data_IF_715501753374
#
_entry.id   IF_715501753374
#
_cell.length_a   1.000
_cell.length_b   1.000
_cell.length_c   1.000
_cell.angle_alpha   90.00
_cell.angle_beta   90.00
_cell.angle_gamma   90.00
#
_symmetry.space_group_name_H-M   'P 1'
#
loop_
_entity.id
_entity.type
_entity.pdbx_description
1 polymer ?
#
# COMPACT_ATOMS: atom_id res chain seq x y z
N UNK A 1 -57.47 26.55 35.13
CA UNK A 1 -57.04 24.92 34.90
C UNK A 1 -55.80 25.87 34.12
N UNK A 2 -54.76 26.02 35.13
CA UNK A 2 -53.69 26.08 34.55
C UNK A 2 -52.25 25.06 34.42
N UNK A 3 -51.83 25.00 33.06
CA UNK A 3 -51.01 24.26 32.69
C UNK A 3 -49.51 24.71 32.94
N UNK A 4 -48.79 24.31 34.12
CA UNK A 4 -47.22 24.66 34.22
C UNK A 4 -46.09 24.43 32.87
N UNK A 5 -45.45 25.21 32.25
CA UNK A 5 -44.42 24.50 31.54
C UNK A 5 -43.63 24.23 32.29
N UNK A 6 -43.04 22.90 32.50
CA UNK A 6 -41.60 22.25 33.09
C UNK A 6 -40.82 22.54 32.17
N UNK A 7 -39.26 23.28 32.74
CA UNK A 7 -38.30 23.94 32.11
C UNK A 7 -37.92 22.59 31.35
N UNK A 8 -37.51 22.41 29.90
CA UNK A 8 -37.20 21.75 28.80
C UNK A 8 -35.67 21.93 28.70
N UNK A 9 -35.08 22.67 29.73
CA UNK A 9 -33.36 22.91 29.18
C UNK A 9 -32.08 23.01 29.62
N UNK A 10 -32.66 22.00 30.70
CA UNK A 10 -31.50 21.10 31.64
C UNK A 10 -31.11 19.44 31.21
N UNK A 11 -32.11 19.42 30.19
CA UNK A 11 -31.53 17.71 29.56
C UNK A 11 -30.64 17.92 28.48
N UNK A 12 -29.82 19.22 27.90
CA UNK A 12 -28.83 19.07 26.76
C UNK A 12 -27.62 19.02 27.26
N UNK A 13 -27.34 19.48 29.05
CA UNK A 13 -25.55 19.67 28.93
C UNK A 13 -25.26 17.78 29.52
N UNK A 14 -26.38 17.15 30.30
CA UNK A 14 -25.89 16.01 30.24
C UNK A 14 -25.62 15.00 29.38
N UNK A 15 -26.40 14.91 27.95
CA UNK A 15 -26.15 14.30 27.18
C UNK A 15 -25.32 14.46 26.26
N UNK A 16 -24.68 15.32 26.48
CA UNK A 16 -23.20 16.41 25.87
C UNK A 16 -22.29 15.26 26.22
N UNK A 17 -22.60 15.23 27.58
CA UNK A 17 -21.19 15.22 28.42
C UNK A 17 -21.43 13.29 28.73
N UNK A 18 -22.32 12.63 28.33
CA UNK A 18 -22.50 10.92 27.92
C UNK A 18 -22.09 10.70 26.66
N UNK A 19 -22.47 11.17 25.64
CA UNK A 19 -21.68 11.46 24.26
C UNK A 19 -20.12 11.54 24.58
N UNK A 20 -19.83 12.41 25.07
CA UNK A 20 -18.36 12.62 25.55
C UNK A 20 -17.70 11.48 26.04
N UNK A 21 -18.36 11.06 27.03
CA UNK A 21 -17.57 9.80 27.51
C UNK A 21 -17.94 8.36 26.45
N UNK A 22 -18.50 8.37 26.32
CA UNK A 22 -18.72 6.99 25.15
C UNK A 22 -17.90 7.21 23.89
N UNK A 23 -17.56 8.73 23.53
CA UNK A 23 -16.76 8.80 22.45
C UNK A 23 -14.86 8.29 23.14
N UNK A 24 -14.74 9.07 24.48
CA UNK A 24 -13.60 8.67 24.82
C UNK A 24 -13.12 7.20 25.19
N UNK A 25 -14.37 6.72 26.03
CA UNK A 25 -14.01 5.27 26.02
C UNK A 25 -13.99 4.27 24.09
N UNK A 26 -14.97 5.28 23.35
CA UNK A 26 -14.65 3.95 21.99
C UNK A 26 -13.23 4.31 21.90
N UNK A 27 -12.73 5.67 21.85
CA UNK A 27 -10.93 5.64 21.40
C UNK A 27 -9.77 5.41 22.21
N UNK A 28 -10.38 5.07 23.52
CA UNK A 28 -9.56 4.16 24.54
C UNK A 28 -9.23 2.87 24.04
N UNK A 29 -10.48 2.37 23.90
CA UNK A 29 -10.88 0.87 23.57
C UNK A 29 -10.16 0.35 22.33
N UNK A 30 -10.01 1.54 20.89
CA UNK A 30 -9.47 1.38 20.33
C UNK A 30 -7.64 1.42 19.98
N UNK A 31 -7.51 2.12 21.27
CA UNK A 31 -5.75 2.50 21.27
C UNK A 31 -5.30 1.81 21.76
N UNK A 32 -5.71 0.97 22.95
CA UNK A 32 -5.40 -0.53 23.98
C UNK A 32 -5.33 -1.60 23.04
N UNK A 33 -6.54 -1.84 22.13
CA UNK A 33 -6.66 -2.85 21.19
C UNK A 33 -5.40 -2.98 20.46
N UNK A 34 -5.18 -1.84 19.18
CA UNK A 34 -4.30 -1.69 18.20
C UNK A 34 -3.05 -1.74 18.85
N UNK A 35 -2.77 -1.26 20.10
CA UNK A 35 -1.32 -0.94 20.59
C UNK A 35 -0.89 -2.22 21.73
N UNK A 36 -1.35 -2.04 22.27
CA UNK A 36 -1.23 -3.35 23.33
C UNK A 36 -1.51 -4.84 22.93
N UNK A 37 -2.53 -4.92 22.47
CA UNK A 37 -3.15 -6.79 22.50
C UNK A 37 -2.85 -7.26 20.74
N UNK A 38 -2.94 -6.00 19.95
CA UNK A 38 -2.37 -6.75 18.32
C UNK A 38 -0.58 -6.95 18.40
N UNK A 39 0.28 -6.36 18.60
CA UNK A 39 1.73 -6.54 18.77
C UNK A 39 1.90 -7.62 19.90
N UNK A 40 1.35 -7.74 21.13
CA UNK A 40 1.07 -9.37 21.58
C UNK A 40 1.07 -10.49 21.18
N UNK A 41 0.02 -10.57 20.09
CA UNK A 41 -0.62 -11.77 19.85
C UNK A 41 0.07 -11.93 18.40
N UNK A 42 0.99 -11.09 17.86
CA UNK A 42 2.06 -11.16 16.60
C UNK A 42 2.99 -11.54 17.42
N UNK A 43 3.18 -11.51 18.30
CA UNK A 43 4.47 -12.37 18.98
C UNK A 43 4.51 -14.00 19.26
N UNK A 44 3.13 -13.97 19.64
CA UNK A 44 2.58 -15.78 20.29
C UNK A 44 2.13 -16.12 19.08
N UNK A 45 1.82 -15.89 18.06
CA UNK A 45 0.98 -16.62 16.67
C UNK A 45 2.07 -17.67 15.86
N UNK A 46 3.26 -17.45 16.41
CA UNK A 46 4.34 -18.52 16.16
C UNK A 46 4.11 -20.07 16.69
N UNK A 47 3.02 -20.30 18.08
CA UNK A 47 3.34 -21.59 18.98
C UNK A 47 1.63 -22.59 18.53
N UNK A 48 0.94 -21.47 18.32
CA UNK A 48 -0.35 -22.63 17.92
C UNK A 48 -1.15 -22.21 16.68
N UNK A 49 -1.35 -22.69 15.84
CA UNK A 49 -1.84 -21.84 14.52
C UNK A 49 -3.46 -23.14 14.37
N UNK A 50 -3.42 -24.53 15.08
CA UNK A 50 -4.95 -24.45 15.28
C UNK A 50 -5.97 -24.13 16.46
N UNK A 51 -6.27 -23.38 17.27
CA UNK A 51 -6.83 -22.85 17.98
C UNK A 51 -7.57 -21.30 17.88
N UNK A 52 -7.07 -20.82 17.34
CA UNK A 52 -6.83 -19.16 17.40
C UNK A 52 -8.00 -18.67 16.33
N UNK A 53 -8.98 -19.25 15.04
CA UNK A 53 -9.34 -19.27 14.05
C UNK A 53 -11.08 -18.47 14.64
N UNK A 54 -11.04 -19.75 15.44
CA UNK A 54 -12.72 -18.84 15.61
C UNK A 54 -13.01 -18.21 16.89
N UNK A 55 -12.32 -17.47 17.39
CA UNK A 55 -12.50 -16.64 19.00
C UNK A 55 -12.09 -14.83 17.95
N UNK A 56 -10.83 -14.86 16.86
CA UNK A 56 -10.86 -14.08 16.31
C UNK A 56 -12.10 -13.90 15.24
N UNK A 57 -12.54 -14.51 14.59
CA UNK A 57 -13.75 -14.62 13.62
C UNK A 57 -14.97 -13.82 14.52
N UNK A 58 -15.10 -14.43 15.62
CA UNK A 58 -16.64 -13.58 16.42
C UNK A 58 -15.87 -12.34 16.49
N UNK A 59 -14.36 -12.43 17.19
CA UNK A 59 -14.34 -10.80 17.34
C UNK A 59 -14.64 -9.79 16.57
N UNK A 60 -14.14 -10.29 15.44
CA UNK A 60 -14.10 -9.13 14.14
C UNK A 60 -15.56 -8.68 13.89
N UNK A 61 -16.64 -9.65 13.78
CA UNK A 61 -18.24 -9.91 13.57
C UNK A 61 -18.79 -9.19 14.78
N UNK A 62 -18.14 -9.61 15.92
CA UNK A 62 -18.56 -8.15 17.07
C UNK A 62 -18.18 -6.63 16.65
N UNK A 63 -16.95 -6.09 16.29
CA UNK A 63 -16.74 -5.01 16.26
C UNK A 63 -17.28 -4.65 14.50
N UNK A 64 -17.56 -5.39 14.00
CA UNK A 64 -18.58 -5.39 12.56
C UNK A 64 -19.71 -4.80 12.35
N UNK A 65 -20.27 -5.31 13.72
CA UNK A 65 -21.55 -5.00 14.13
C UNK A 65 -21.90 -3.25 15.27
N UNK A 66 -21.18 -3.67 15.94
CA UNK A 66 -21.11 -2.35 16.89
C UNK A 66 -20.40 -1.43 15.91
N UNK A 67 -19.71 -1.29 14.89
CA UNK A 67 -19.23 0.16 14.28
C UNK A 67 -20.88 0.18 13.46
N UNK A 68 -21.68 -0.73 12.91
CA UNK A 68 -23.12 -0.62 12.17
C UNK A 68 -23.85 0.08 12.93
N UNK A 69 -23.88 -0.35 14.18
CA UNK A 69 -25.00 0.25 15.01
C UNK A 69 -24.71 1.83 15.46
N UNK A 70 -23.53 2.27 15.71
CA UNK A 70 -23.27 3.27 15.89
C UNK A 70 -23.17 4.04 14.76
N UNK A 71 -23.20 3.71 13.17
CA UNK A 71 -23.53 4.74 12.02
C UNK A 71 -25.07 5.10 12.01
N UNK A 72 -26.21 4.10 12.03
CA UNK A 72 -27.28 3.92 12.09
C UNK A 72 -27.47 4.68 13.38
N UNK A 73 -27.36 4.89 14.79
CA UNK A 73 -27.74 5.80 15.42
C UNK A 73 -27.07 7.40 14.88
N UNK A 74 -26.30 7.34 14.66
CA UNK A 74 -25.93 8.91 14.21
C UNK A 74 -26.69 9.43 13.38
N UNK A 75 -26.95 8.84 12.13
CA UNK A 75 -28.06 9.36 11.04
C UNK A 75 -29.24 9.46 11.96
N UNK A 76 -29.57 8.94 13.13
CA UNK A 76 -31.29 9.28 13.53
C UNK A 76 -30.99 10.68 13.97
N UNK A 77 -29.64 10.94 14.68
CA UNK A 77 -30.11 11.91 15.52
C UNK A 77 -29.90 13.77 15.05
N UNK A 78 -29.12 13.61 13.78
CA UNK A 78 -28.93 14.53 12.75
C UNK A 78 -30.34 14.86 11.72
N UNK A 79 -31.57 14.27 12.44
CA UNK A 79 -33.09 14.44 11.84
C UNK A 79 -33.50 15.46 12.77
N UNK A 80 -33.34 15.61 13.66
CA UNK A 80 -34.00 16.39 14.57
C UNK A 80 -33.57 17.98 15.33
N UNK A 81 -32.61 18.36 14.44
CA UNK A 81 -32.16 19.70 14.91
C UNK A 81 -32.79 20.91 14.47
N UNK A 82 -33.43 21.81 15.25
CA UNK A 82 -34.32 23.00 14.21
C UNK A 82 -33.41 23.89 14.47
N UNK A 83 -33.72 24.40 12.85
CA UNK A 83 -32.74 25.48 11.70
C UNK A 83 -32.49 26.90 12.60
N UNK A 84 -32.06 26.95 13.18
CA UNK A 84 -32.17 28.55 13.87
C UNK A 84 -30.54 28.18 14.47
N UNK A 85 -29.71 28.64 13.48
CA UNK A 85 -28.31 29.10 14.27
C UNK A 85 -26.93 28.45 12.83
N UNK A 86 -27.25 28.53 11.16
CA UNK A 86 -26.34 28.54 10.62
C UNK A 86 -25.95 29.34 9.77
N UNK A 87 -25.28 30.30 9.96
CA UNK A 87 -24.40 31.45 9.40
C UNK A 87 -23.46 31.23 9.55
N UNK A 88 -22.38 30.18 8.88
CA UNK A 88 -21.02 30.68 8.56
C UNK A 88 -20.61 29.19 7.93
N UNK A 89 -21.30 28.88 6.80
CA UNK A 89 -21.05 27.38 6.16
C UNK A 89 -21.19 27.44 4.85
N UNK A 90 -20.27 27.31 4.19
CA UNK A 90 -20.35 27.73 2.28
C UNK A 90 -21.35 26.60 1.70
N UNK A 91 -22.51 26.91 1.36
CA UNK A 91 -23.48 25.81 0.99
C UNK A 91 -23.28 25.83 -0.05
N UNK A 92 -22.87 24.46 -0.45
CA UNK A 92 -24.05 24.18 -1.90
C UNK A 92 -25.24 24.01 -1.32
N UNK A 93 -25.82 24.86 -2.93
CA UNK A 93 -27.32 24.64 -2.65
C UNK A 93 -27.74 23.40 -3.76
N UNK A 94 -28.26 22.81 -2.84
CA UNK A 94 -29.37 21.59 -3.45
C UNK A 94 -30.69 22.72 -3.33
N UNK A 95 -31.20 22.88 -4.56
CA UNK A 95 -32.43 23.29 -4.23
C UNK A 95 -33.50 22.15 -4.71
N UNK A 96 -34.10 21.66 -4.07
CA UNK A 96 -35.42 20.57 -4.42
C UNK A 96 -36.50 21.30 -4.13
N UNK A 97 -36.98 21.87 -5.40
CA UNK A 97 -38.53 22.20 -5.55
C UNK A 97 -39.10 20.69 -6.45
N UNK A 98 -40.72 20.51 -5.33
CA UNK A 98 -41.08 19.57 -5.71
C UNK A 98 -42.14 19.94 -6.69
N UNK A 99 -41.68 19.90 -7.97
CA UNK A 99 -42.90 20.07 -8.90
C UNK A 99 -42.92 19.09 -10.13
N UNK A 100 -43.86 18.95 -10.77
CA UNK A 100 -44.58 17.36 -11.82
C UNK A 100 -43.76 17.29 -12.58
N UNK A 101 -42.99 16.45 -12.16
CA UNK A 101 -42.06 15.67 -13.76
C UNK A 101 -42.39 15.53 -14.89
N UNK A 102 -42.33 15.88 -15.75
CA UNK A 102 -42.07 15.30 -17.29
C UNK A 102 -41.57 14.23 -17.22
N UNK A 103 -42.00 13.04 -17.69
CA UNK A 103 -40.85 12.15 -18.28
C UNK A 103 -39.58 12.38 -19.17
N UNK A 104 -38.84 13.24 -18.59
CA UNK A 104 -37.42 13.40 -19.19
C UNK A 104 -36.40 12.17 -18.93
N UNK A 105 -36.63 11.42 -20.02
CA UNK A 105 -35.56 10.49 -20.18
C UNK A 105 -34.13 10.76 -19.77
N UNK A 106 -33.56 10.57 -18.66
CA UNK A 106 -31.99 11.06 -19.00
C UNK A 106 -31.33 10.31 -19.72
N UNK A 107 -31.41 10.26 -20.79
CA UNK A 107 -30.04 9.10 -21.33
C UNK A 107 -28.81 9.71 -20.73
N UNK A 108 -28.28 9.57 -19.52
CA UNK A 108 -26.91 9.07 -19.50
C UNK A 108 -26.21 8.38 -20.11
N UNK A 109 -25.78 8.27 -21.69
CA UNK A 109 -25.19 7.33 -21.90
C UNK A 109 -24.03 7.92 -21.52
N UNK A 110 -23.37 8.11 -20.64
CA UNK A 110 -21.86 8.31 -20.11
C UNK A 110 -21.68 6.60 -20.28
N UNK A 111 -21.24 6.79 -21.28
CA UNK A 111 -19.71 5.79 -21.85
C UNK A 111 -18.68 5.78 -21.04
N UNK A 112 -18.54 5.90 -19.35
CA UNK A 112 -17.49 6.06 -18.66
C UNK A 112 -17.18 4.72 -18.38
N UNK A 113 -16.52 3.93 -19.71
CA UNK A 113 -15.23 3.09 -19.87
C UNK A 113 -14.28 3.80 -18.97
N UNK A 114 -14.32 3.39 -17.70
CA UNK A 114 -13.76 3.36 -16.30
C UNK A 114 -12.04 2.43 -17.35
N UNK A 115 -11.38 2.80 -17.98
CA UNK A 115 -10.33 1.94 -18.13
C UNK A 115 -9.50 2.55 -16.93
N UNK A 116 -8.97 1.36 -15.96
CA UNK A 116 -8.35 2.23 -15.05
C UNK A 116 -6.80 2.47 -15.75
N UNK A 117 -6.38 3.26 -15.16
CA UNK A 117 -5.30 4.08 -15.60
C UNK A 117 -3.73 2.97 -16.57
N UNK A 118 -3.62 2.77 -17.44
CA UNK A 118 -2.66 1.40 -17.89
C UNK A 118 -1.86 2.56 -16.66
N UNK A 119 -0.91 1.26 -15.34
CA UNK A 119 0.62 1.50 -14.83
C UNK A 119 1.26 0.86 -16.24
N UNK A 120 2.52 2.28 -15.99
CA UNK A 120 3.52 1.55 -16.66
C UNK A 120 4.22 0.64 -15.96
N UNK A 121 5.04 -0.95 -16.36
CA UNK A 121 5.75 -1.67 -15.42
C UNK A 121 7.08 -0.68 -14.89
N UNK A 122 7.56 -1.74 -14.13
CA UNK A 122 8.26 -0.53 -12.75
C UNK A 122 9.87 -1.53 -13.02
N UNK A 123 11.17 -0.96 -13.16
CA UNK A 123 12.49 -1.57 -13.46
C UNK A 123 12.92 -0.55 -12.20
N UNK A 124 13.07 -1.67 -11.17
CA UNK A 124 14.26 -1.30 -10.07
C UNK A 124 15.47 -1.54 -10.18
N UNK A 125 16.66 -0.60 -9.57
CA UNK A 125 17.38 -0.52 -10.05
C UNK A 125 18.39 -0.88 -8.38
N UNK A 126 18.89 -1.33 -7.90
CA UNK A 126 19.74 -1.49 -6.82
C UNK A 126 21.18 -0.66 -6.95
N UNK A 127 21.11 0.84 -6.83
CA UNK A 127 22.11 1.34 -6.99
C UNK A 127 23.14 1.97 -6.49
N UNK A 128 24.57 2.52 -6.51
CA UNK A 128 25.50 3.39 -5.75
C UNK A 128 25.99 4.32 -6.72
N UNK A 129 25.78 5.55 -6.36
CA UNK A 129 26.15 6.53 -6.81
C UNK A 129 27.80 6.86 -6.69
N UNK A 130 28.52 5.91 -5.89
CA UNK A 130 30.17 6.07 -5.90
C UNK A 130 30.94 5.06 -7.16
N UNK A 131 29.45 4.12 -7.44
CA UNK A 131 30.45 3.35 -8.85
C UNK A 131 30.18 3.52 -10.11
N UNK A 132 31.05 4.19 -10.84
CA UNK A 132 31.01 4.59 -12.00
C UNK A 132 30.04 3.54 -13.02
N UNK A 133 30.30 1.97 -12.71
CA UNK A 133 29.29 1.02 -13.41
C UNK A 133 27.70 1.27 -13.21
N UNK A 134 27.36 1.76 -11.97
CA UNK A 134 26.30 1.78 -11.47
C UNK A 134 25.74 3.20 -11.91
N UNK A 135 26.21 3.97 -12.08
CA UNK A 135 26.10 5.34 -12.67
C UNK A 135 25.77 5.27 -14.16
N UNK A 136 26.57 4.68 -15.04
CA UNK A 136 26.22 4.06 -16.50
C UNK A 136 25.28 3.51 -16.55
N UNK A 137 24.77 2.27 -15.37
CA UNK A 137 23.43 1.58 -16.10
C UNK A 137 21.99 2.24 -15.83
N UNK A 138 22.44 3.43 -14.70
CA UNK A 138 21.17 4.50 -14.25
C UNK A 138 21.21 4.98 -15.69
N UNK A 139 21.95 6.14 -16.30
CA UNK A 139 21.50 6.88 -17.28
C UNK A 139 21.40 6.07 -18.56
N UNK A 140 21.67 4.72 -18.92
CA UNK A 140 21.17 3.75 -19.57
C UNK A 140 19.87 3.50 -19.64
N UNK A 141 19.27 3.51 -18.31
CA UNK A 141 17.93 3.24 -18.04
C UNK A 141 17.21 4.31 -18.51
N UNK A 142 17.42 5.55 -17.66
CA UNK A 142 16.99 6.91 -17.94
C UNK A 142 17.13 7.59 -19.36
N UNK A 143 18.11 6.92 -20.44
CA UNK A 143 17.95 7.13 -21.84
C UNK A 143 16.85 6.45 -22.20
N UNK A 144 16.93 5.46 -22.19
CA UNK A 144 16.07 3.95 -22.75
C UNK A 144 14.04 4.18 -22.42
N UNK A 145 14.38 4.66 -21.13
CA UNK A 145 12.79 4.86 -20.35
C UNK A 145 11.21 5.40 -21.62
N UNK A 146 12.27 6.59 -21.67
CA UNK A 146 11.26 7.24 -23.11
C UNK A 146 11.45 6.41 -24.52
N UNK A 147 10.24 6.40 -25.14
CA UNK A 147 10.48 5.66 -26.82
C UNK A 147 10.21 7.19 -27.50
N UNK A 148 10.69 6.63 -28.94
CA UNK A 148 10.99 7.71 -30.07
C UNK A 148 9.44 8.33 -30.28
N UNK A 149 8.07 7.78 -29.52
CA UNK A 149 6.69 7.83 -30.06
C UNK A 149 6.29 8.82 -28.26
N UNK A 150 7.21 9.27 -27.87
CA UNK A 150 6.95 10.58 -26.35
C UNK A 150 6.74 9.45 -25.46
N UNK A 151 6.02 8.45 -25.30
CA UNK A 151 5.53 7.47 -24.73
C UNK A 151 6.29 6.70 -23.65
N UNK A 152 6.60 6.62 -22.20
CA UNK A 152 7.38 6.19 -21.15
C UNK A 152 7.20 4.66 -21.62
N UNK A 153 8.35 3.59 -21.67
CA UNK A 153 8.16 2.00 -21.83
C UNK A 153 7.96 1.83 -20.30
N UNK A 154 8.77 2.37 -19.34
CA UNK A 154 8.81 1.64 -17.78
C UNK A 154 8.59 2.55 -16.96
N UNK A 155 8.55 2.67 -16.04
CA UNK A 155 9.40 3.65 -14.58
C UNK A 155 10.32 2.92 -14.02
N UNK A 156 11.42 3.93 -13.45
CA UNK A 156 12.42 3.20 -12.96
C UNK A 156 12.60 3.66 -11.29
N UNK A 157 12.92 2.60 -10.80
CA UNK A 157 12.36 2.97 -9.05
C UNK A 157 14.11 2.41 -8.60
N UNK A 158 14.64 3.50 -7.80
CA UNK A 158 16.05 3.43 -7.57
C UNK A 158 16.19 3.10 -6.25
N UNK A 159 17.05 2.01 -5.52
CA UNK A 159 17.36 1.61 -4.32
C UNK A 159 18.30 1.88 -3.98
N UNK A 160 18.62 2.67 -2.97
CA UNK A 160 20.40 3.70 -2.95
C UNK A 160 20.75 3.18 -1.47
N UNK A 161 19.96 3.38 -0.86
CA UNK A 161 20.39 3.65 0.97
C UNK A 161 19.95 2.03 1.57
N UNK A 162 18.82 1.27 1.59
CA UNK A 162 17.71 0.32 1.73
C UNK A 162 18.78 -0.60 1.82
N UNK A 163 19.06 -1.56 2.57
CA UNK A 163 19.73 -2.89 2.08
C UNK A 163 18.49 -3.75 2.08
N UNK A 164 18.55 -5.06 0.54
CA UNK A 164 17.63 -5.58 0.98
C UNK A 164 17.33 -6.44 1.83
N UNK A 165 15.73 -6.86 1.60
CA UNK A 165 15.24 -7.94 2.87
C UNK A 165 15.77 -9.25 2.42
N UNK A 166 15.64 -9.94 2.93
CA UNK A 166 15.76 -11.91 2.86
C UNK A 166 15.32 -12.18 2.09
N UNK A 167 13.56 -12.11 1.27
CA UNK A 167 13.11 -12.29 0.62
C UNK A 167 13.02 -11.70 -0.45
N UNK A 168 13.78 -10.15 -0.87
CA UNK A 168 13.58 -9.87 -1.47
C UNK A 168 15.23 -10.30 -2.44
N UNK A 169 16.00 -10.50 -1.53
CA UNK A 169 17.42 -11.17 -2.22
C UNK A 169 17.25 -12.57 -2.76
N UNK A 170 16.10 -13.23 -1.84
CA UNK A 170 15.76 -14.83 -3.02
C UNK A 170 15.35 -14.63 -4.02
N UNK A 171 14.33 -13.49 -3.87
CA UNK A 171 13.58 -13.51 -5.13
C UNK A 171 14.58 -12.93 -6.36
N UNK A 172 15.53 -12.30 -6.20
CA UNK A 172 15.95 -11.09 -7.27
C UNK A 172 17.27 -12.26 -7.50
N UNK A 173 17.24 -13.36 -6.41
CA UNK A 173 18.22 -14.28 -7.33
C UNK A 173 17.80 -15.54 -8.27
N UNK A 174 16.10 -15.57 -7.78
CA UNK A 174 15.91 -16.56 -8.14
C UNK A 174 15.10 -15.56 -10.02
N UNK A 175 15.02 -14.43 -10.36
CA UNK A 175 15.14 -13.87 -11.73
C UNK A 175 16.51 -13.77 -12.71
N UNK A 176 18.04 -14.53 -11.82
CA UNK A 176 18.80 -14.41 -12.49
C UNK A 176 19.10 -15.44 -13.13
N UNK A 177 20.17 -15.32 -14.30
CA UNK A 177 19.87 -16.18 -15.69
C UNK A 177 20.71 -17.49 -14.55
N UNK A 178 20.50 -18.64 -15.06
CA UNK A 178 21.23 -19.66 -14.54
C UNK A 178 22.60 -19.55 -15.20
N UNK A 179 23.87 -19.50 -14.87
CA UNK A 179 25.06 -19.51 -15.61
C UNK A 179 25.25 -20.43 -16.13
N UNK A 180 25.63 -20.57 -17.50
CA UNK A 180 26.19 -22.02 -18.49
C UNK A 180 27.01 -22.30 -18.25
N UNK A 181 27.89 -22.25 -16.58
CA UNK A 181 29.02 -23.38 -16.28
C UNK A 181 28.29 -24.61 -15.81
N UNK A 182 26.91 -24.41 -15.34
CA UNK A 182 26.65 -25.96 -15.10
C UNK A 182 26.62 -26.34 -13.79
N UNK A 183 27.63 -25.62 -12.94
CA UNK A 183 27.76 -25.62 -11.35
C UNK A 183 26.22 -25.07 -10.65
N UNK A 184 25.92 -26.02 -10.30
CA UNK A 184 24.73 -25.56 -8.87
C UNK A 184 24.85 -24.43 -7.94
N UNK A 185 26.20 -24.07 -8.44
CA UNK A 185 26.00 -22.38 -7.78
C UNK A 185 25.03 -22.20 -7.57
N UNK A 186 24.27 -21.30 -6.35
CA UNK A 186 23.32 -20.76 -5.81
C UNK A 186 23.17 -19.43 -6.79
N UNK A 187 22.43 -18.98 -7.29
CA UNK A 187 22.39 -17.74 -7.88
C UNK A 187 22.56 -16.64 -7.07
N UNK A 188 22.59 -16.66 -6.15
CA UNK A 188 22.93 -15.16 -5.32
C UNK A 188 24.82 -15.31 -5.37
N UNK A 189 25.58 -16.11 -5.65
CA UNK A 189 26.82 -15.75 -5.62
C UNK A 189 27.25 -15.00 -6.44
N UNK A 190 26.39 -14.29 -7.30
CA UNK A 190 26.58 -13.58 -8.72
C UNK A 190 26.52 -12.08 -7.91
N UNK A 191 25.44 -12.15 -6.92
CA UNK A 191 25.17 -11.10 -5.93
C UNK A 191 26.07 -10.41 -5.10
N UNK A 192 26.78 -11.40 -4.52
CA UNK A 192 27.35 -10.96 -3.52
C UNK A 192 28.99 -11.36 -3.71
N UNK A 193 29.49 -10.35 -3.16
CA UNK A 193 31.30 -10.32 -2.86
C UNK A 193 31.77 -11.39 -1.76
N UNK A 194 32.26 -12.14 -2.11
CA UNK A 194 33.33 -12.94 -1.30
C UNK A 194 31.93 -14.39 -0.50
N UNK A 195 31.35 -14.90 -1.37
CA UNK A 195 29.80 -15.82 -1.26
C UNK A 195 31.22 -16.63 -0.43
N UNK A 196 32.36 -17.62 -0.41
CA UNK A 196 32.50 -18.62 0.47
C UNK A 196 32.64 -18.58 1.52
N UNK A 197 32.38 -17.36 2.40
CA UNK A 197 31.80 -17.52 3.61
C UNK A 197 30.60 -17.18 4.48
N UNK A 198 29.57 -17.39 3.29
CA UNK A 198 28.12 -17.40 3.45
C UNK A 198 27.28 -18.61 3.16
N UNK A 199 26.52 -19.16 3.93
CA UNK A 199 26.08 -20.33 4.15
C UNK A 199 24.20 -20.06 3.58
N UNK A 200 23.82 -18.82 4.80
CA UNK A 200 22.44 -18.82 4.71
C UNK A 200 21.89 -17.54 4.30
N UNK A 201 20.60 -17.76 3.60
CA UNK A 201 20.11 -16.20 3.51
C UNK A 201 19.79 -15.33 4.69
N UNK A 202 19.49 -15.90 5.81
CA UNK A 202 19.85 -14.75 6.93
C UNK A 202 21.14 -14.06 7.34
N UNK A 203 21.87 -14.95 7.36
CA UNK A 203 23.21 -14.54 7.11
C UNK A 203 23.85 -12.85 5.99
N UNK A 204 23.74 -13.71 4.73
CA UNK A 204 23.48 -12.81 4.15
C UNK A 204 23.15 -11.42 4.14
N UNK A 205 21.97 -11.49 4.27
CA UNK A 205 20.62 -9.95 4.86
C UNK A 205 21.60 -9.66 6.06
N UNK A 206 21.99 -10.36 7.09
CA UNK A 206 22.80 -9.74 8.02
C UNK A 206 24.24 -9.34 7.85
N UNK A 207 24.60 -9.83 6.77
CA UNK A 207 26.28 -9.42 6.48
C UNK A 207 25.97 -8.46 5.42
N UNK A 208 25.37 -7.80 4.74
CA UNK A 208 24.24 -7.11 3.91
C UNK A 208 24.34 -5.79 5.03
N UNK A 209 23.55 -5.94 5.87
CA UNK A 209 23.09 -4.68 6.38
C UNK A 209 24.11 -4.08 6.97
N UNK A 210 25.34 -5.16 7.79
CA UNK A 210 25.99 -4.71 8.10
C UNK A 210 27.56 -4.04 7.64
N UNK A 211 27.55 -5.02 6.23
CA UNK A 211 28.52 -3.60 5.55
C UNK A 211 27.99 -4.15 3.81
N UNK A 212 26.97 -2.97 3.46
CA UNK A 212 25.81 -2.89 2.20
C UNK A 212 27.57 -2.62 0.87
N UNK A 213 28.35 -2.68 1.18
CA UNK A 213 29.35 -2.78 -0.09
C UNK A 213 29.49 -4.03 -0.57
N UNK A 214 29.34 -5.39 -0.01
CA UNK A 214 29.21 -6.77 -0.10
C UNK A 214 28.16 -6.80 -1.48
N UNK A 215 27.55 -6.35 -1.60
CA UNK A 215 26.21 -6.16 -2.83
C UNK A 215 26.95 -5.95 -3.82
N UNK A 216 26.91 -6.43 -5.13
CA UNK A 216 27.33 -6.30 -6.48
C UNK A 216 26.40 -5.56 -6.85
N UNK A 217 26.77 -4.48 -7.59
CA UNK A 217 25.88 -3.27 -7.87
C UNK A 217 26.48 -2.51 -9.26
N UNK A 218 25.94 -2.31 -10.36
CA UNK A 218 24.42 -2.51 -10.35
C UNK A 218 23.53 -3.44 -10.45
N UNK A 219 22.79 -3.88 -9.66
CA UNK A 219 21.08 -4.70 -10.13
C UNK A 219 20.03 -4.66 -10.36
N UNK A 220 19.71 -5.19 -11.93
CA UNK A 220 18.46 -4.29 -12.18
C UNK A 220 17.46 -5.67 -12.29
N UNK A 221 16.26 -5.29 -11.60
CA UNK A 221 15.19 -5.87 -11.74
C UNK A 221 13.77 -5.63 -12.75
N UNK A 222 13.37 -6.62 -13.22
CA UNK A 222 11.86 -6.67 -13.68
C UNK A 222 11.22 -7.56 -13.12
N UNK A 223 10.19 -6.97 -11.91
CA UNK A 223 9.57 -7.85 -11.44
C UNK A 223 8.05 -7.93 -11.82
N UNK A 224 7.60 -7.32 -13.06
CA UNK A 224 6.41 -8.32 -13.64
C UNK A 224 6.79 -9.03 -14.65
N UNK A 225 8.01 -9.14 -15.34
CA UNK A 225 8.80 -10.23 -15.86
C UNK A 225 9.61 -11.37 -15.02
N UNK A 226 9.83 -11.28 -14.22
CA UNK A 226 10.86 -11.87 -13.10
C UNK A 226 11.80 -12.32 -13.72
N UNK A 227 12.52 -11.09 -14.30
CA UNK A 227 13.93 -10.74 -14.48
C UNK A 227 14.84 -10.42 -14.10
N UNK A 228 15.90 -10.51 -13.87
CA UNK A 228 17.30 -9.73 -13.11
C UNK A 228 18.82 -9.83 -13.57
N UNK A 229 19.51 -8.74 -14.04
CA UNK A 229 20.55 -8.11 -14.70
C UNK A 229 21.29 -7.44 -14.29
N UNK A 230 22.74 -8.21 -13.83
CA UNK A 230 23.76 -7.47 -13.19
C UNK A 230 24.98 -7.11 -14.15
N UNK A 231 24.95 -7.62 -15.40
CA UNK A 231 26.00 -7.28 -16.07
C UNK A 231 25.74 -6.50 -17.20
N UNK A 232 26.16 -5.37 -17.39
CA UNK A 232 25.62 -4.29 -18.39
C UNK A 232 25.51 -4.82 -19.92
N UNK A 233 26.06 -6.18 -20.89
CA UNK A 233 25.10 -6.87 -21.43
C UNK A 233 23.60 -7.47 -21.41
N UNK A 234 23.51 -8.07 -20.20
CA UNK A 234 22.16 -8.45 -19.70
C UNK A 234 20.89 -7.60 -19.33
N UNK A 235 21.78 -6.23 -18.71
CA UNK A 235 20.85 -5.07 -18.74
C UNK A 235 20.24 -4.58 -20.12
N UNK A 236 21.31 -4.57 -21.19
CA UNK A 236 20.82 -3.60 -22.13
C UNK A 236 19.83 -4.90 -22.76
N UNK A 237 19.65 -5.98 -23.15
CA UNK A 237 18.73 -6.97 -23.15
C UNK A 237 17.45 -7.26 -23.11
N UNK A 238 17.74 -7.14 -20.88
CA UNK A 238 16.22 -6.86 -20.22
C UNK A 238 15.64 -5.85 -21.01
N UNK A 239 16.09 -4.33 -21.32
CA UNK A 239 15.67 -3.04 -21.64
C UNK A 239 15.18 -3.14 -22.95
N UNK A 240 16.03 -3.69 -23.80
CA UNK A 240 15.52 -4.05 -25.68
C UNK A 240 14.49 -4.80 -25.26
N UNK A 241 14.25 -5.87 -24.63
CA UNK A 241 12.78 -6.70 -24.69
C UNK A 241 12.04 -5.64 -23.86
N UNK A 242 11.88 -4.63 -23.24
CA UNK A 242 10.63 -3.96 -22.60
C UNK A 242 10.24 -2.88 -23.86
N UNK A 243 11.80 -2.32 -24.87
CA UNK A 243 11.31 -1.54 -25.19
C UNK A 243 10.34 -2.18 -26.91
N UNK A 244 10.56 -3.28 -26.88
CA UNK A 244 10.46 -4.32 -28.55
C UNK A 244 8.92 -4.73 -28.11
N UNK A 245 8.40 -5.08 -27.17
CA UNK A 245 7.20 -6.03 -26.81
C UNK A 245 6.08 -5.37 -26.68
N UNK A 246 5.75 -3.97 -27.47
CA UNK A 246 4.46 -3.42 -27.67
C UNK A 246 3.70 -3.42 -29.38
N UNK A 247 4.55 -3.74 -29.72
CA UNK A 247 3.97 -4.09 -31.45
C UNK A 247 3.08 -5.20 -31.56
N UNK A 248 2.50 -6.34 -30.46
CA UNK A 248 1.77 -7.41 -30.64
C UNK A 248 0.43 -6.69 -29.70
#
# INVERSE_FOLDING_TARGET
>A
MGCQWVNSRLLSVTNLYICYLLFILSTFNLVIVNYIILPYYSKYSKLNASMNNKLLRSYLQYVGRVRSYLCCHANQTYAKLPETLASTSLFFSFHTLHNKSPKVSFICKQNMSFRPPKTLPILSIFHNGNLARSRAALDLLQKRATQKNGNDAYRIDVIDTQPPTVEQLRQVASFLPTSPQGNSETHWHQMVQKPDQLHDWSEIAQRLHEEPSLLTRPIVVDWTRGKAAIQPSDIENLINERVETKDQ
#
